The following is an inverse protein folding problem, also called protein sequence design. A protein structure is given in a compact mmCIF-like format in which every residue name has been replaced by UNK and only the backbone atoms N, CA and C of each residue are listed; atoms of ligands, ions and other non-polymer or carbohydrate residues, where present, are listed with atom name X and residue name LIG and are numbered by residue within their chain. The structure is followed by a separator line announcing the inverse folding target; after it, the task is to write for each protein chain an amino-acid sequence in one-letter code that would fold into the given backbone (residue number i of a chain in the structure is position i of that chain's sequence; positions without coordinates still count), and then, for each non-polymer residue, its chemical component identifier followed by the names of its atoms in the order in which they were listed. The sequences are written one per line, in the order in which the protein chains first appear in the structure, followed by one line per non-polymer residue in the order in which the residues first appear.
data_IF_733815895563
#
_entry.id   IF_733815895563
#
_cell.length_a   1.000
_cell.length_b   1.000
_cell.length_c   1.000
_cell.angle_alpha   90.00
_cell.angle_beta   90.00
_cell.angle_gamma   90.00
#
_symmetry.space_group_name_H-M   'P 1'
#
loop_
_entity.id
_entity.type
_entity.pdbx_description
1 polymer ?
#
# COMPACT_ATOMS: atom_id res chain seq x y z
N UNK A 1 -12.45 62.93 21.71
CA UNK A 1 -11.26 61.92 21.26
C UNK A 1 -10.11 62.28 21.38
N UNK A 2 -9.52 61.89 22.50
CA UNK A 2 -8.36 62.33 23.35
C UNK A 2 -7.07 62.48 21.97
N UNK A 3 -6.02 63.56 21.36
CA UNK A 3 -4.88 63.84 20.85
C UNK A 3 -3.86 63.09 21.32
N UNK A 4 -3.26 62.28 20.56
CA UNK A 4 -1.99 61.87 21.02
C UNK A 4 -0.84 62.42 20.81
N UNK A 5 -0.04 62.65 21.59
CA UNK A 5 1.17 63.34 21.54
C UNK A 5 2.38 62.48 21.74
N UNK A 6 3.55 62.46 21.19
CA UNK A 6 4.72 62.21 21.34
C UNK A 6 5.36 63.06 22.18
N UNK A 7 6.72 61.79 23.06
CA UNK A 7 6.92 62.19 24.25
C UNK A 7 7.95 63.86 23.88
N UNK A 8 7.92 64.38 22.75
CA UNK A 8 8.60 65.38 22.44
C UNK A 8 7.65 66.66 22.08
N UNK A 9 6.53 66.38 22.13
CA UNK A 9 5.25 67.70 22.15
C UNK A 9 5.04 66.99 20.41
N UNK A 10 5.37 66.28 19.84
CA UNK A 10 4.69 66.18 18.19
C UNK A 10 3.25 65.98 17.78
N UNK A 11 2.44 66.51 17.89
CA UNK A 11 1.14 66.02 16.69
C UNK A 11 1.50 64.50 15.92
N UNK A 12 0.76 63.41 16.24
CA UNK A 12 0.93 62.54 15.72
C UNK A 12 -0.10 62.25 14.42
N UNK A 13 -0.01 62.37 13.42
CA UNK A 13 -1.05 62.34 12.33
C UNK A 13 -1.72 60.87 12.78
N UNK A 14 -2.72 61.03 12.28
CA UNK A 14 -3.98 59.48 12.92
C UNK A 14 -3.16 58.54 12.09
N UNK A 15 -2.40 57.42 12.16
CA UNK A 15 -2.43 56.51 11.49
C UNK A 15 -3.41 55.95 10.69
N UNK A 16 -3.57 56.59 9.11
CA UNK A 16 -4.39 56.19 8.51
C UNK A 16 -4.33 54.52 8.10
N UNK A 17 -5.30 54.37 8.93
CA UNK A 17 -6.26 52.21 8.93
C UNK A 17 -5.99 52.73 7.33
N UNK A 18 -5.19 51.63 6.86
CA UNK A 18 -5.46 51.22 5.71
C UNK A 18 -5.96 50.41 5.73
N UNK A 19 -7.16 50.23 5.10
CA UNK A 19 -8.59 49.58 4.88
C UNK A 19 -7.52 47.49 4.20
N UNK A 20 -7.73 47.22 5.34
CA UNK A 20 -7.61 45.46 4.75
C UNK A 20 -8.30 44.77 3.96
N UNK A 21 -7.72 45.02 2.73
CA UNK A 21 -8.76 44.87 1.51
C UNK A 21 -8.89 42.93 2.29
N UNK A 22 -9.76 42.79 2.35
CA UNK A 22 -10.37 41.40 2.50
C UNK A 22 -9.40 40.56 1.63
N UNK A 23 -8.02 39.53 1.76
CA UNK A 23 -7.54 38.67 1.19
C UNK A 23 -8.37 38.18 0.05
N UNK A 24 -9.13 37.95 -0.65
CA UNK A 24 -9.81 36.88 -1.41
C UNK A 24 -9.46 35.02 -1.05
N UNK A 25 -10.06 34.72 -0.64
CA UNK A 25 -9.64 33.37 -0.52
C UNK A 25 -8.94 32.49 -1.08
N UNK A 26 -7.59 32.75 -1.14
CA UNK A 26 -6.62 31.86 -1.33
C UNK A 26 -7.46 30.45 -2.04
N UNK A 27 -7.89 30.37 -3.36
CA UNK A 27 -8.57 28.65 -3.82
C UNK A 27 -6.93 28.17 -3.48
N UNK A 28 -7.60 26.92 -2.28
CA UNK A 28 -6.85 25.50 -2.42
C UNK A 28 -6.20 25.30 -3.58
N UNK A 29 -4.80 25.57 -3.03
CA UNK A 29 -3.71 25.16 -4.43
C UNK A 29 -4.28 23.71 -3.98
N UNK A 30 -4.87 23.70 -5.34
CA UNK A 30 -4.82 21.95 -5.94
C UNK A 30 -3.57 20.97 -6.14
N UNK A 31 -3.35 20.53 -5.13
CA UNK A 31 -2.21 19.38 -4.87
C UNK A 31 -1.89 19.01 -6.77
N UNK A 32 -0.43 18.95 -7.01
CA UNK A 32 -0.17 19.15 -8.29
C UNK A 32 -0.60 16.98 -8.08
N UNK A 33 -0.98 16.61 -9.68
CA UNK A 33 -0.98 15.05 -9.55
C UNK A 33 0.33 14.61 -8.95
N UNK A 34 1.18 14.99 -9.63
CA UNK A 34 3.02 14.30 -9.01
C UNK A 34 2.91 14.34 -7.19
N UNK A 35 2.56 15.87 -7.24
CA UNK A 35 2.52 15.48 -5.59
C UNK A 35 1.64 15.01 -4.92
N UNK A 36 0.21 14.38 -5.41
CA UNK A 36 -0.49 13.44 -4.94
C UNK A 36 0.26 12.05 -4.49
N UNK A 37 0.90 11.28 -6.19
CA UNK A 37 1.51 10.24 -6.10
C UNK A 37 2.56 9.94 -4.85
N UNK A 38 3.22 11.17 -4.86
CA UNK A 38 4.27 11.08 -3.64
C UNK A 38 3.67 11.06 -1.99
N UNK A 39 2.56 12.29 -1.75
CA UNK A 39 2.30 11.65 -0.37
C UNK A 39 1.55 10.34 -0.49
N UNK A 40 1.08 10.05 -1.28
CA UNK A 40 0.69 8.26 -1.71
C UNK A 40 1.85 7.19 -1.21
N UNK A 41 2.44 7.75 -1.78
CA UNK A 41 3.90 6.76 -1.57
C UNK A 41 4.43 7.00 -0.40
N UNK A 42 4.31 7.79 0.22
CA UNK A 42 5.23 8.29 1.69
C UNK A 42 4.24 7.64 2.29
N UNK A 43 3.12 7.94 2.59
CA UNK A 43 2.41 7.52 3.78
C UNK A 43 2.37 5.53 3.06
N UNK A 44 2.32 5.04 2.37
CA UNK A 44 2.70 3.40 2.10
C UNK A 44 3.72 2.84 2.88
N UNK A 45 5.10 3.88 2.65
CA UNK A 45 6.52 4.16 3.09
C UNK A 45 6.20 3.91 4.92
N UNK A 46 5.10 4.70 5.20
CA UNK A 46 4.90 4.61 6.42
C UNK A 46 4.31 3.73 7.07
N UNK A 47 3.31 3.24 6.11
CA UNK A 47 2.33 1.82 7.28
C UNK A 47 3.20 0.77 6.95
N UNK A 48 4.35 0.73 5.35
CA UNK A 48 5.58 -0.55 6.02
C UNK A 48 6.06 -0.50 6.98
N UNK A 49 6.81 0.72 7.74
CA UNK A 49 7.04 0.70 9.23
C UNK A 49 6.58 -0.03 10.18
N UNK A 50 5.18 -0.23 10.14
CA UNK A 50 4.47 -0.61 11.24
C UNK A 50 4.27 -2.42 11.30
N UNK A 51 5.10 -2.99 12.35
CA UNK A 51 4.99 -4.22 12.70
C UNK A 51 3.92 -5.46 12.03
N UNK A 52 2.90 -4.98 12.71
CA UNK A 52 1.41 -5.61 12.33
C UNK A 52 1.56 -5.77 10.79
N UNK A 53 2.02 -4.67 9.84
CA UNK A 53 1.24 -4.53 8.68
C UNK A 53 2.76 -5.12 8.01
N UNK A 54 3.80 -5.55 8.40
CA UNK A 54 4.58 -5.99 8.03
C UNK A 54 4.77 -7.10 7.66
N UNK A 55 4.25 -7.99 9.14
CA UNK A 55 3.92 -9.46 9.56
C UNK A 55 2.33 -10.05 8.55
N UNK A 56 2.03 -9.36 8.24
CA UNK A 56 0.76 -9.33 7.30
C UNK A 56 0.78 -9.70 6.08
N UNK A 57 2.31 -8.43 5.83
CA UNK A 57 2.10 -9.05 4.30
C UNK A 57 2.84 -10.42 4.12
N UNK A 58 3.92 -10.63 5.37
CA UNK A 58 4.71 -11.82 5.32
C UNK A 58 3.73 -12.94 5.01
N UNK A 59 2.70 -13.03 5.96
CA UNK A 59 1.71 -13.71 5.93
C UNK A 59 1.22 -14.07 4.43
N UNK A 60 0.73 -13.12 3.81
CA UNK A 60 0.11 -13.26 2.29
C UNK A 60 0.98 -13.79 1.83
N UNK A 61 2.39 -13.34 1.55
CA UNK A 61 3.98 -14.10 0.75
C UNK A 61 3.62 -15.53 1.05
N UNK A 62 3.91 -16.37 2.14
CA UNK A 62 3.43 -17.53 2.08
C UNK A 62 2.65 -18.21 1.77
N UNK A 63 1.28 -17.42 1.84
CA UNK A 63 -0.43 -17.99 1.30
C UNK A 63 -0.19 -18.03 0.47
N UNK A 64 0.43 -16.96 -0.38
CA UNK A 64 0.59 -17.17 -2.01
C UNK A 64 2.14 -18.14 -2.82
N UNK A 65 2.77 -18.77 -1.74
CA UNK A 65 3.87 -19.51 -2.38
C UNK A 65 4.99 -18.62 -2.80
N UNK A 66 4.86 -16.96 -3.06
CA UNK A 66 5.36 -16.33 -4.08
C UNK A 66 7.04 -16.13 -3.23
N UNK A 67 7.66 -15.13 -4.28
CA UNK A 67 9.11 -15.07 -4.14
C UNK A 67 9.25 -13.81 -4.80
N UNK A 68 9.93 -12.53 -4.54
CA UNK A 68 10.03 -11.22 -4.92
C UNK A 68 10.15 -11.72 -6.57
N UNK A 69 10.95 -12.71 -7.04
CA UNK A 69 11.44 -12.56 -8.39
C UNK A 69 10.92 -14.04 -8.99
N UNK A 70 9.24 -14.49 -8.24
CA UNK A 70 8.69 -15.37 -9.02
C UNK A 70 8.00 -15.20 -9.98
N UNK A 71 7.56 -16.43 -11.10
CA UNK A 71 6.54 -15.85 -12.03
C UNK A 71 5.54 -16.88 -11.35
N UNK A 72 4.41 -16.80 -12.16
CA UNK A 72 3.46 -17.58 -12.24
C UNK A 72 4.06 -19.12 -12.90
N UNK A 73 3.99 -20.55 -11.70
CA UNK A 73 4.42 -21.57 -11.96
C UNK A 73 5.97 -21.95 -11.82
N UNK A 74 5.97 -20.75 -10.65
CA UNK A 74 7.29 -21.16 -9.99
C UNK A 74 7.30 -22.00 -8.43
N UNK A 75 7.99 -23.05 -8.34
CA UNK A 75 7.70 -23.96 -7.10
C UNK A 75 6.86 -25.09 -7.98
N UNK A 76 6.41 -25.33 -8.88
CA UNK A 76 5.20 -26.18 -9.39
C UNK A 76 5.55 -26.81 -11.11
N UNK A 77 5.40 -25.20 -11.66
CA UNK A 77 5.34 -25.64 -13.02
C UNK A 77 6.98 -26.44 -14.35
N UNK A 78 6.64 -27.56 -14.98
CA UNK A 78 7.65 -28.10 -15.66
C UNK A 78 8.80 -26.97 -15.80
N UNK A 79 10.12 -27.52 -15.55
CA UNK A 79 11.47 -25.75 -15.89
C UNK A 79 11.64 -25.37 -14.63
N UNK A 80 10.48 -25.01 -13.26
CA UNK A 80 10.84 -24.41 -12.31
C UNK A 80 12.27 -24.63 -11.39
N UNK A 81 12.71 -25.82 -11.29
CA UNK A 81 14.08 -25.90 -11.08
C UNK A 81 15.64 -25.90 -12.09
N UNK A 82 15.07 -24.90 -13.07
CA UNK A 82 15.98 -24.74 -13.50
C UNK A 82 15.91 -23.02 -13.74
N UNK A 83 15.11 -22.64 -13.01
CA UNK A 83 14.74 -20.99 -13.12
C UNK A 83 13.74 -20.70 -14.10
N UNK A 84 12.98 -21.76 -14.80
CA UNK A 84 12.26 -20.78 -16.01
C UNK A 84 11.34 -19.58 -15.69
N UNK A 85 10.62 -19.79 -14.30
CA UNK A 85 9.37 -19.03 -13.40
C UNK A 85 9.72 -17.99 -12.78
N UNK A 86 11.64 -17.92 -13.09
CA UNK A 86 11.93 -16.81 -12.32
C UNK A 86 12.21 -15.49 -13.32
N UNK A 87 12.38 -14.40 -12.90
CA UNK A 87 13.07 -13.11 -13.55
C UNK A 87 14.26 -12.36 -12.64
N UNK A 88 14.73 -11.67 -13.36
CA UNK A 88 15.88 -10.74 -13.14
C UNK A 88 15.86 -9.31 -13.10
N UNK A 89 14.96 -8.72 -14.30
CA UNK A 89 14.88 -7.32 -14.90
C UNK A 89 13.64 -7.15 -13.37
N UNK A 90 13.99 -6.21 -12.90
CA UNK A 90 12.88 -5.45 -11.98
C UNK A 90 12.50 -4.08 -12.37
N UNK A 91 13.08 -3.28 -13.93
CA UNK A 91 13.15 -2.72 -14.65
C UNK A 91 11.30 -2.43 -14.88
N UNK A 92 10.61 -3.33 -14.81
CA UNK A 92 9.19 -3.40 -15.34
C UNK A 92 8.43 -5.04 -15.00
N UNK A 93 7.58 -5.28 -15.06
CA UNK A 93 6.76 -5.74 -14.76
C UNK A 93 6.89 -7.49 -15.73
N UNK A 94 7.38 -8.70 -15.15
CA UNK A 94 8.25 -9.63 -16.00
C UNK A 94 6.99 -10.53 -16.93
N UNK A 95 5.50 -10.07 -17.07
CA UNK A 95 4.29 -10.63 -17.84
C UNK A 95 4.29 -11.81 -17.40
N UNK A 96 3.67 -12.73 -18.57
CA UNK A 96 3.06 -13.26 -18.19
C UNK A 96 3.99 -15.04 -17.44
N UNK A 97 3.32 -15.60 -17.04
CA UNK A 97 4.34 -16.97 -16.16
C UNK A 97 3.75 -18.24 -17.16
N UNK A 98 3.65 -19.14 -16.71
CA UNK A 98 3.71 -20.86 -17.18
C UNK A 98 2.28 -20.56 -17.89
N UNK A 99 2.38 -20.85 -19.30
CA UNK A 99 1.10 -21.58 -20.06
C UNK A 99 0.25 -20.65 -20.75
N UNK A 100 0.76 -19.24 -20.20
CA UNK A 100 0.61 -17.56 -20.90
C UNK A 100 -0.89 -17.45 -20.04
N UNK A 101 -1.22 -17.86 -18.77
CA UNK A 101 -2.40 -18.13 -18.32
C UNK A 101 -2.63 -16.28 -17.59
N UNK A 102 -1.81 -16.52 -17.00
CA UNK A 102 -1.61 -15.17 -15.79
C UNK A 102 -0.12 -14.11 -16.08
N UNK A 103 -0.55 -13.46 -15.60
CA UNK A 103 0.93 -12.31 -15.23
C UNK A 103 0.86 -11.61 -13.96
N UNK A 104 0.63 -12.91 -12.78
CA UNK A 104 0.59 -13.02 -11.50
C UNK A 104 2.34 -13.18 -11.22
N UNK A 105 2.98 -12.26 -10.77
CA UNK A 105 4.43 -12.27 -10.60
C UNK A 105 4.86 -12.10 -8.65
N UNK A 106 5.79 -12.05 -8.37
CA UNK A 106 6.74 -11.65 -7.67
C UNK A 106 5.67 -11.98 -6.34
N UNK A 107 6.12 -11.73 -4.88
CA UNK A 107 6.17 -11.86 -3.95
C UNK A 107 4.78 -12.44 -3.32
N UNK A 108 3.74 -11.11 -4.01
CA UNK A 108 2.23 -11.31 -3.42
C UNK A 108 1.28 -11.89 -5.00
N UNK A 109 2.00 -12.12 -5.83
CA UNK A 109 1.64 -12.77 -7.01
C UNK A 109 0.80 -11.36 -7.45
N UNK A 110 1.32 -9.85 -7.78
CA UNK A 110 0.90 -9.04 -8.64
C UNK A 110 0.22 -9.11 -9.76
N UNK A 111 -0.53 -8.85 -10.29
CA UNK A 111 -0.85 -8.95 -12.14
C UNK A 111 -0.24 -7.78 -12.86
N UNK A 112 -0.07 -7.45 -14.37
CA UNK A 112 0.26 -6.43 -14.76
C UNK A 112 -0.59 -5.34 -14.68
N UNK A 113 -1.61 -5.83 -14.56
CA UNK A 113 -3.07 -4.87 -14.13
C UNK A 113 -3.45 -4.13 -13.24
N UNK A 114 -3.08 -4.76 -11.96
CA UNK A 114 -2.62 -4.82 -10.87
C UNK A 114 -1.63 -3.93 -10.65
N UNK A 115 -0.58 -3.81 -11.05
CA UNK A 115 0.51 -3.22 -10.64
C UNK A 115 0.65 -1.73 -11.52
N UNK A 116 0.02 -1.66 -12.64
CA UNK A 116 0.31 -0.54 -13.31
C UNK A 116 -1.28 0.08 -13.11
N UNK A 117 -2.11 -0.36 -12.07
CA UNK A 117 -2.81 0.81 -11.16
C UNK A 117 -2.24 1.23 -9.76
N UNK A 118 -2.07 0.47 -9.29
CA UNK A 118 -1.19 0.84 -8.51
C UNK A 118 0.00 1.09 -7.81
N UNK A 119 0.95 0.97 -8.78
CA UNK A 119 2.54 1.57 -9.46
C UNK A 119 2.34 2.82 -9.84
N UNK A 120 1.18 2.83 -10.74
CA UNK A 120 0.67 4.52 -11.06
C UNK A 120 0.55 5.43 -10.42
N UNK A 121 -0.40 4.94 -9.17
CA UNK A 121 -0.86 5.86 -8.13
C UNK A 121 0.17 6.55 -7.27
N UNK A 122 1.21 5.67 -7.27
CA UNK A 122 2.58 6.55 -6.57
C UNK A 122 3.80 6.74 -7.39
N UNK A 123 3.73 6.62 -9.21
CA UNK A 123 4.28 7.07 -9.78
C UNK A 123 5.28 6.14 -9.94
N UNK A 124 5.22 5.08 -9.56
CA UNK A 124 6.17 3.71 -10.06
C UNK A 124 6.25 2.99 -10.79
N UNK A 125 7.71 2.63 -12.11
CA UNK A 125 7.56 2.37 -13.09
C UNK A 125 8.17 0.89 -12.66
N UNK A 126 8.92 0.69 -12.09
CA UNK A 126 9.67 -0.53 -11.73
C UNK A 126 9.20 -1.65 -10.82
N UNK A 127 9.11 -2.93 -11.15
CA UNK A 127 8.53 -4.17 -10.55
C UNK A 127 10.35 -4.77 -9.38
N UNK A 128 10.71 -3.77 -8.37
CA UNK A 128 11.36 -3.98 -7.77
C UNK A 128 10.96 -4.68 -6.09
N UNK A 129 11.51 -5.49 -5.39
CA UNK A 129 10.87 -5.60 -3.97
C UNK A 129 10.19 -4.60 -3.37
N UNK A 130 10.84 -3.06 -2.88
CA UNK A 130 10.16 -2.29 -2.62
C UNK A 130 8.84 -1.85 -2.81
N UNK A 131 8.83 -1.63 -4.78
CA UNK A 131 7.70 -1.87 -5.19
C UNK A 131 6.55 -2.58 -5.04
N UNK A 132 6.75 -3.77 -5.01
CA UNK A 132 5.68 -4.98 -4.37
C UNK A 132 5.58 -4.91 -3.47
N UNK A 133 6.21 -4.28 -2.43
CA UNK A 133 5.81 -3.94 -0.83
C UNK A 133 4.76 -2.89 -0.99
N UNK A 134 5.20 -2.08 -1.11
CA UNK A 134 4.46 -0.57 -1.78
C UNK A 134 2.87 -0.97 -2.34
N UNK A 135 2.92 -1.71 -3.46
CA UNK A 135 1.35 -2.23 -4.39
C UNK A 135 0.73 -3.01 -2.79
N UNK A 136 1.77 -4.19 -1.99
CA UNK A 136 0.60 -4.79 -1.38
C UNK A 136 -0.02 -3.87 -0.18
N UNK A 137 0.87 -3.07 0.62
CA UNK A 137 0.00 -2.10 1.28
C UNK A 137 -0.95 -0.94 0.85
N UNK A 138 -0.63 -0.54 -0.30
CA UNK A 138 -1.25 0.05 -1.04
C UNK A 138 -3.26 -0.22 -1.53
N UNK A 139 -2.85 -1.59 -1.97
CA UNK A 139 -4.29 -2.46 -1.93
C UNK A 139 -5.04 -2.73 -0.47
N UNK A 140 -4.10 -3.01 0.53
CA UNK A 140 -4.85 -3.25 1.86
C UNK A 140 -5.09 -1.78 2.58
N UNK A 141 -4.57 -0.62 2.38
CA UNK A 141 -5.40 0.92 1.96
C UNK A 141 -6.23 1.09 1.68
N UNK A 142 -6.34 0.78 0.45
CA UNK A 142 -7.81 0.79 -0.75
C UNK A 142 -8.88 0.13 -0.31
N UNK A 143 -8.36 -1.07 -0.06
CA UNK A 143 -9.62 -2.17 0.79
C UNK A 143 -10.08 -1.37 2.58
N UNK A 144 -9.23 0.02 2.94
CA UNK A 144 -9.45 -0.02 4.26
C UNK A 144 -9.17 -0.89 5.46
N UNK A 145 -8.48 -1.72 5.10
CA UNK A 145 -8.13 -2.37 6.65
C UNK A 145 -6.36 -2.27 7.06
N UNK A 146 -5.80 -0.75 6.46
CA UNK A 146 -5.37 -1.22 7.78
C UNK A 146 -4.68 -0.69 8.98
N UNK A 147 -5.93 0.02 9.19
CA UNK A 147 -6.30 0.61 10.90
C UNK A 147 -6.37 -0.86 11.49
N UNK A 148 -7.25 -1.99 11.34
CA UNK A 148 -7.73 -3.03 11.91
C UNK A 148 -6.47 -4.06 11.57
N UNK A 149 -5.49 -3.95 10.82
CA UNK A 149 -4.15 -5.02 10.29
C UNK A 149 -3.16 -4.54 12.11
N UNK A 150 -3.16 -2.90 11.89
CA UNK A 150 -2.40 -1.94 12.75
C UNK A 150 -2.54 -2.60 14.66
N UNK A 151 -4.01 -2.25 14.39
CA UNK A 151 -4.75 -2.99 15.76
C UNK A 151 -4.53 -3.90 16.17
N UNK A 152 -4.20 -5.14 15.34
CA UNK A 152 -4.26 -6.36 15.43
C UNK A 152 -5.64 -7.25 15.16
N UNK A 153 -6.82 -6.54 14.91
CA UNK A 153 -7.86 -7.01 14.29
C UNK A 153 -7.89 -7.68 13.15
N UNK A 154 -7.02 -9.17 13.47
CA UNK A 154 -6.87 -9.58 12.02
C UNK A 154 -8.23 -10.59 11.43
N UNK A 155 -9.07 -11.04 12.05
CA UNK A 155 -10.29 -12.06 11.44
C UNK A 155 -11.34 -10.40 10.92
N UNK A 156 -11.07 -9.37 11.40
CA UNK A 156 -11.58 -7.96 10.90
C UNK A 156 -11.37 -7.48 9.15
N UNK A 157 -9.91 -8.14 9.23
CA UNK A 157 -9.27 -7.26 8.06
C UNK A 157 -9.33 -8.73 7.08
N UNK A 158 -9.56 -10.00 7.64
CA UNK A 158 -9.13 -10.67 6.19
C UNK A 158 -10.37 -11.15 5.52
N UNK A 159 -11.94 -10.43 5.60
CA UNK A 159 -12.44 -10.61 4.67
C UNK A 159 -12.66 -9.95 3.73
N UNK A 160 -11.94 -8.74 3.62
CA UNK A 160 -11.42 -7.84 2.33
C UNK A 160 -10.13 -8.14 1.93
N UNK A 161 -9.53 -8.68 2.68
CA UNK A 161 -7.79 -8.73 1.62
C UNK A 161 -8.28 -10.60 1.46
N UNK A 162 -8.84 -11.23 1.46
CA UNK A 162 -9.20 -12.28 0.46
C UNK A 162 -10.14 -12.00 -0.86
N UNK A 163 -10.66 -10.65 -0.29
CA UNK A 163 -11.15 -10.65 -2.30
C UNK A 163 -9.76 -10.23 -3.30
N UNK A 164 -8.76 -9.65 -2.84
CA UNK A 164 -7.38 -9.43 -3.59
C UNK A 164 -6.66 -10.56 -3.68
N UNK A 165 -6.34 -11.63 -2.46
CA UNK A 165 -5.59 -12.67 -2.36
C UNK A 165 -6.14 -13.86 -2.81
N UNK A 166 -6.46 -15.05 -3.33
CA UNK A 166 -7.40 -15.94 -3.39
C UNK A 166 -6.92 -17.20 -2.93
N UNK A 167 -5.33 -17.07 -2.33
CA UNK A 167 -4.80 -17.85 -1.27
C UNK A 167 -5.12 -17.42 0.00
N UNK A 168 -5.92 -16.33 0.37
CA UNK A 168 -6.29 -16.21 1.39
C UNK A 168 -7.86 -16.84 1.94
N UNK A 169 -7.95 -17.12 3.48
CA UNK A 169 -9.56 -17.50 4.03
C UNK A 169 -10.03 -15.85 4.41
N UNK A 170 -11.58 -15.73 4.16
CA UNK A 170 -12.23 -14.94 4.43
C UNK A 170 -11.79 -14.66 6.21
N UNK A 171 -12.01 -15.44 6.85
CA UNK A 171 -11.57 -15.49 8.28
C UNK A 171 -11.43 -16.99 9.24
N UNK A 172 -11.60 -17.10 10.59
CA UNK A 172 -11.40 -18.13 11.43
C UNK A 172 -12.97 -18.55 10.47
N UNK A 173 -12.40 -20.27 10.18
CA UNK A 173 -13.23 -21.30 10.01
C UNK A 173 -13.90 -20.56 8.45
N UNK A 174 -13.91 -19.98 8.17
CA UNK A 174 -14.09 -19.91 6.85
C UNK A 174 -13.33 -19.97 5.34
N UNK A 175 -13.33 -20.58 4.71
CA UNK A 175 -13.07 -20.82 2.93
C UNK A 175 -12.13 -19.52 2.43
N UNK A 176 -11.96 -19.32 1.32
CA UNK A 176 -11.61 -18.37 0.86
C UNK A 176 -12.29 -17.57 -0.23
N UNK A 177 -12.63 -16.96 -0.90
CA UNK A 177 -13.55 -15.81 -1.75
C UNK A 177 -13.45 -16.79 -3.12
N UNK A 178 -12.43 -17.22 -3.58
CA UNK A 178 -12.62 -17.50 -4.78
C UNK A 178 -12.57 -19.26 -4.93
N UNK A 179 -13.91 -20.35 -3.95
CA UNK A 179 -13.68 -21.93 -4.43
C UNK A 179 -13.88 -21.63 -5.92
N UNK A 180 -13.05 -23.42 -6.47
CA UNK A 180 -12.41 -24.14 -6.20
C UNK A 180 -10.89 -24.08 -5.30
N UNK A 181 -10.55 -22.78 -5.36
CA UNK A 181 -8.96 -22.29 -5.54
C UNK A 181 -8.78 -22.65 -4.06
N UNK A 182 -6.83 -23.25 -4.24
CA UNK A 182 -6.28 -23.52 -3.08
C UNK A 182 -6.24 -21.96 -2.25
N UNK A 183 -6.08 -22.52 -1.02
CA UNK A 183 -5.75 -21.72 -0.17
C UNK A 183 -5.10 -22.14 1.23
N UNK A 184 -4.45 -21.33 2.08
CA UNK A 184 -3.94 -21.41 3.38
C UNK A 184 -5.24 -21.30 4.49
N UNK A 185 -5.42 -22.09 4.91
CA UNK A 185 -5.92 -22.50 6.56
C UNK A 185 -6.40 -21.02 7.40
N UNK A 186 -6.89 -20.32 8.00
CA UNK A 186 -6.94 -19.16 8.81
C UNK A 186 -5.59 -19.35 9.98
N UNK A 187 -5.37 -20.89 10.86
CA UNK A 187 -4.70 -20.88 11.97
C UNK A 187 -3.48 -20.86 11.42
N UNK A 188 -2.96 -21.33 10.14
CA UNK A 188 -1.33 -21.33 9.09
C UNK A 188 -1.72 -19.89 9.09
N UNK A 189 -2.49 -19.23 8.46
CA UNK A 189 -1.89 -17.96 7.96
C UNK A 189 -1.39 -17.29 9.19
N UNK A 190 -2.44 -17.32 10.61
CA UNK A 190 -2.06 -16.23 11.74
C UNK A 190 -0.85 -16.92 12.63
N UNK A 191 -0.44 -18.29 12.28
CA UNK A 191 0.72 -18.92 12.57
C UNK A 191 2.32 -17.78 11.87
N UNK A 192 1.83 -17.66 10.50
CA UNK A 192 2.88 -16.97 9.74
C UNK A 192 3.30 -15.75 10.53
N UNK A 193 1.69 -14.68 10.37
CA UNK A 193 1.87 -13.50 11.02
C UNK A 193 2.23 -13.38 12.50
N UNK A 194 2.23 -14.42 13.57
CA UNK A 194 2.97 -14.01 14.64
C UNK A 194 4.38 -14.67 14.66
N UNK A 195 4.75 -15.43 13.83
CA UNK A 195 6.25 -15.43 13.48
C UNK A 195 6.63 -14.23 13.14
N UNK A 196 5.70 -13.60 12.37
CA UNK A 196 6.71 -12.85 11.72
C UNK A 196 6.49 -11.11 12.71
N UNK A 197 5.89 -11.41 13.89
CA UNK A 197 6.16 -10.71 14.96
C UNK A 197 4.96 -9.82 15.13
N UNK A 198 4.04 -10.62 14.61
CA UNK A 198 2.56 -9.64 14.18
C UNK A 198 2.30 -9.71 15.60
N UNK A 199 0.68 -8.63 16.55
CA UNK A 199 0.27 -9.01 17.57
C UNK A 199 -1.08 -9.10 17.19
N UNK A 200 -1.92 -10.32 17.98
CA UNK A 200 -3.53 -10.41 17.88
C UNK A 200 -3.92 -9.46 18.91
N UNK A 201 -5.13 -8.86 19.03
CA UNK A 201 -6.17 -8.00 19.76
C UNK A 201 -6.57 -9.13 20.08
#
# INVERSE_FOLDING_TARGET
MAEVVSKNGRKMSPVATRAVTPVKDATPKTVSLDARKQIRRAENEEYLKDKNVKAFLVAIAESEGGSYHAKYGYGWAPGFQSGKWTFTDETTHPGAGYGGKTTASGMYQITIATWREYAGKMGLTDFTPNTQDLIAVDILRTLGVIDKIKAGDIPGAMPKAATRWAALPEGPGKKNHYPPQPYAEYPKFLESYKSAGGTVK
#
